data_IF_727432039773
#
_entry.id   IF_727432039773
#
_cell.length_a   1.000
_cell.length_b   1.000
_cell.length_c   1.000
_cell.angle_alpha   90.00
_cell.angle_beta   90.00
_cell.angle_gamma   90.00
#
_symmetry.space_group_name_H-M   'P 1'
#
loop_
_entity.id
_entity.type
_entity.pdbx_description
1 polymer ?
#
# COMPACT_ATOMS: atom_id res chain seq x y z
N UNK A 1 -8.52 -4.05 14.20
CA UNK A 1 -7.39 -4.77 13.45
C UNK A 1 -6.82 -6.16 13.77
N UNK A 2 -6.58 -6.31 14.93
CA UNK A 2 -5.99 -7.49 15.38
C UNK A 2 -7.22 -8.30 15.66
N UNK A 3 -8.20 -7.86 15.93
CA UNK A 3 -9.78 -8.97 15.65
C UNK A 3 -9.95 -9.71 14.50
N UNK A 4 -9.68 -9.01 13.41
CA UNK A 4 -9.78 -9.70 12.38
C UNK A 4 -8.70 -10.40 11.21
N UNK A 5 -7.61 -9.75 12.02
CA UNK A 5 -6.66 -10.92 11.56
C UNK A 5 -6.49 -12.10 12.78
N UNK A 6 -7.16 -11.98 14.21
CA UNK A 6 -7.37 -13.16 14.95
C UNK A 6 -8.30 -14.39 14.20
N UNK A 7 -9.65 -14.18 13.22
CA UNK A 7 -10.26 -14.70 12.53
C UNK A 7 -9.87 -14.66 11.10
N UNK A 8 -8.62 -14.50 10.90
CA UNK A 8 -8.57 -14.66 8.79
C UNK A 8 -8.70 -13.41 8.18
N UNK A 9 -9.16 -12.55 8.55
CA UNK A 9 -9.88 -11.27 7.84
C UNK A 9 -8.54 -10.36 7.96
N UNK A 10 -9.08 -9.19 6.67
CA UNK A 10 -8.21 -8.11 6.69
C UNK A 10 -8.70 -7.11 5.99
N UNK A 11 -8.76 -5.86 6.97
CA UNK A 11 -9.33 -4.89 6.65
C UNK A 11 -9.01 -3.43 5.66
N UNK A 12 -9.53 -2.80 4.94
CA UNK A 12 -9.49 -2.01 3.92
C UNK A 12 -8.90 -0.16 4.70
N UNK A 13 -8.32 0.74 3.91
CA UNK A 13 -7.94 1.96 4.15
C UNK A 13 -9.23 2.52 4.61
N UNK A 14 -9.27 2.87 6.08
CA UNK A 14 -10.72 3.57 6.20
C UNK A 14 -10.60 5.45 5.25
N UNK A 15 -12.24 5.51 4.61
CA UNK A 15 -12.51 6.13 3.96
C UNK A 15 -13.41 7.12 4.55
N UNK A 16 -13.15 8.05 4.11
CA UNK A 16 -14.26 9.26 4.93
C UNK A 16 -15.77 8.78 3.65
N UNK A 17 -16.69 9.15 4.36
CA UNK A 17 -17.99 9.16 3.90
C UNK A 17 -18.49 10.22 3.34
N UNK A 18 -18.35 10.87 4.97
CA UNK A 18 -19.25 12.14 4.71
C UNK A 18 -18.38 12.92 6.26
N UNK A 19 -19.04 14.43 6.14
CA UNK A 19 -18.50 14.92 7.79
C UNK A 19 -18.40 14.59 8.71
N UNK A 20 -19.30 13.05 9.17
CA UNK A 20 -18.75 12.51 10.75
C UNK A 20 -18.75 11.16 10.32
N UNK A 21 -18.85 10.85 8.94
CA UNK A 21 -18.69 9.03 8.96
C UNK A 21 -17.28 8.47 8.17
N UNK A 22 -17.34 7.64 8.60
CA UNK A 22 -16.17 6.83 8.16
C UNK A 22 -16.80 5.33 7.55
N UNK A 23 -16.02 5.03 6.63
CA UNK A 23 -15.94 3.41 6.10
C UNK A 23 -14.93 2.60 6.50
N UNK A 24 -14.89 1.59 6.49
CA UNK A 24 -14.38 0.25 7.05
C UNK A 24 -14.41 -1.07 6.10
N UNK A 25 -13.90 -1.42 4.95
CA UNK A 25 -14.51 -2.90 4.75
C UNK A 25 -13.79 -3.70 5.02
N UNK A 26 -14.45 -4.84 5.46
CA UNK A 26 -13.73 -6.21 5.69
C UNK A 26 -14.34 -7.10 4.90
N UNK A 27 -12.79 -8.14 4.75
CA UNK A 27 -12.80 -8.97 3.79
C UNK A 27 -11.95 -10.59 4.45
N UNK A 28 -12.39 -11.50 4.22
CA UNK A 28 -11.86 -12.58 4.78
C UNK A 28 -10.50 -12.75 4.06
N UNK A 29 -9.31 -13.11 4.51
CA UNK A 29 -8.25 -13.64 3.29
C UNK A 29 -8.28 -14.56 2.60
N UNK A 30 -7.73 -14.19 1.45
CA UNK A 30 -7.67 -15.48 0.33
C UNK A 30 -6.68 -15.70 0.38
N UNK A 31 -6.05 -17.06 0.02
CA UNK A 31 -5.31 -17.33 -0.88
C UNK A 31 -3.42 -16.61 -1.57
N UNK A 32 -4.02 -15.87 -2.11
CA UNK A 32 -3.48 -14.45 -2.39
C UNK A 32 -3.16 -13.72 -2.24
N UNK A 33 -4.05 -13.51 -1.18
CA UNK A 33 -3.62 -12.09 -0.03
C UNK A 33 -2.23 -12.42 0.53
N UNK A 34 -1.13 -10.69 0.40
CA UNK A 34 -0.08 -11.05 0.90
C UNK A 34 -0.03 -10.13 1.91
N UNK A 35 0.83 -10.30 3.09
CA UNK A 35 1.11 -9.70 4.07
C UNK A 35 1.78 -8.68 4.01
N UNK A 36 1.42 -7.27 5.10
CA UNK A 36 3.05 -6.48 5.47
C UNK A 36 3.78 -6.97 6.57
N UNK A 37 4.90 -6.60 6.77
CA UNK A 37 6.18 -6.78 7.90
C UNK A 37 4.90 -6.43 9.21
N UNK A 38 4.25 -5.44 9.37
CA UNK A 38 3.53 -5.26 10.16
C UNK A 38 2.41 -6.32 10.59
N UNK A 39 1.78 -6.19 9.41
CA UNK A 39 0.64 -7.64 10.34
C UNK A 39 1.30 -8.86 10.68
N UNK A 40 2.51 -9.46 10.08
CA UNK A 40 2.88 -11.05 10.45
C UNK A 40 3.49 -10.50 11.92
N UNK A 41 4.31 -8.74 12.31
CA UNK A 41 4.21 -8.39 13.86
C UNK A 41 3.14 -8.46 14.77
N UNK A 42 2.04 -7.91 14.23
CA UNK A 42 0.94 -8.31 14.99
C UNK A 42 0.11 -9.80 15.11
N UNK A 43 0.08 -10.47 13.52
CA UNK A 43 0.27 -11.94 13.98
C UNK A 43 0.80 -12.70 15.29
N UNK A 44 2.04 -12.27 14.79
CA UNK A 44 2.89 -13.22 16.05
C UNK A 44 2.78 -12.71 17.88
N UNK A 45 2.49 -11.15 18.00
CA UNK A 45 1.79 -11.02 19.23
C UNK A 45 0.87 -11.49 19.77
N UNK A 46 -0.29 -11.44 19.02
CA UNK A 46 -1.89 -12.15 19.12
C UNK A 46 -1.66 -13.90 19.10
N UNK A 47 -0.59 -14.36 18.75
CA UNK A 47 -0.06 -15.75 18.87
C UNK A 47 0.32 -15.85 19.92
N UNK A 48 1.29 -14.97 20.69
CA UNK A 48 1.80 -14.83 21.70
C UNK A 48 0.74 -14.73 23.33
N UNK A 49 -0.28 -13.64 22.42
CA UNK A 49 -1.71 -13.31 24.05
C UNK A 49 -2.02 -14.70 23.29
N UNK A 50 -2.52 -15.44 22.83
CA UNK A 50 -3.34 -16.74 22.85
C UNK A 50 -4.68 -16.49 22.12
N UNK A 51 -4.92 -15.13 21.50
CA UNK A 51 -6.13 -14.48 21.25
C UNK A 51 -6.34 -14.95 19.59
N UNK A 52 -5.31 -16.14 18.58
CA UNK A 52 -5.85 -16.67 17.21
C UNK A 52 -6.44 -17.30 17.24
N UNK A 53 -7.40 -17.35 16.37
CA UNK A 53 -8.15 -18.40 16.28
C UNK A 53 -8.05 -19.40 15.57
N UNK A 54 -8.44 -20.53 15.00
CA UNK A 54 -7.43 -21.89 13.99
C UNK A 54 -7.77 -21.21 12.47
N UNK A 55 -8.97 -20.27 11.58
CA UNK A 55 -9.06 -19.94 10.79
C UNK A 55 -7.70 -18.79 10.81
N UNK A 56 -7.28 -17.65 11.59
CA UNK A 56 -6.75 -16.85 11.73
C UNK A 56 -4.82 -17.72 12.04
N UNK A 57 -4.94 -18.46 12.20
CA UNK A 57 -3.18 -19.15 12.34
C UNK A 57 -2.88 -19.92 11.01
N UNK A 58 -4.25 -20.61 10.67
CA UNK A 58 -4.04 -21.18 8.72
C UNK A 58 -3.52 -19.74 8.23
N UNK A 59 -4.21 -19.08 8.17
CA UNK A 59 -3.91 -17.07 6.97
C UNK A 59 -2.61 -17.33 7.52
N UNK A 60 -2.39 -16.99 8.86
CA UNK A 60 -0.87 -16.55 9.41
C UNK A 60 0.28 -17.32 8.38
N UNK A 61 0.15 -18.71 8.97
CA UNK A 61 1.39 -19.90 8.35
C UNK A 61 1.43 -19.56 7.16
N UNK A 62 0.34 -19.49 6.35
CA UNK A 62 0.18 -19.86 5.00
C UNK A 62 0.84 -18.24 4.29
N UNK A 63 0.43 -17.36 5.51
CA UNK A 63 1.37 -15.94 4.66
C UNK A 63 2.67 -15.62 5.25
N UNK A 64 3.41 -16.48 5.88
CA UNK A 64 5.05 -16.42 6.37
C UNK A 64 5.51 -17.47 5.34
N UNK A 65 4.78 -18.29 4.24
CA UNK A 65 5.51 -18.90 3.10
C UNK A 65 5.64 -17.85 2.12
N UNK A 66 5.07 -16.81 2.15
CA UNK A 66 5.22 -16.35 1.31
C UNK A 66 5.86 -14.84 0.91
N UNK A 67 6.36 -13.83 0.39
CA UNK A 67 7.37 -12.55 0.60
C UNK A 67 6.37 -11.36 0.83
N UNK A 68 6.76 -11.00 1.99
CA UNK A 68 5.76 -9.65 2.14
C UNK A 68 5.43 -8.95 0.75
N UNK A 69 4.53 -7.73 0.99
CA UNK A 69 4.41 -6.63 0.39
C UNK A 69 5.11 -5.94 -0.37
N UNK A 70 6.11 -5.54 0.75
CA UNK A 70 6.96 -5.03 0.25
C UNK A 70 8.89 -5.82 0.89
N UNK A 71 8.78 -6.91 0.36
CA UNK A 71 9.80 -7.54 0.32
C UNK A 71 10.84 -7.19 -0.75
N UNK A 72 12.12 -7.05 -0.40
CA UNK A 72 12.95 -6.31 -1.06
C UNK A 72 12.99 -5.06 -1.13
N UNK A 73 12.19 -3.81 -0.75
CA UNK A 73 11.84 -2.62 -0.68
C UNK A 73 12.43 -2.38 0.98
N UNK A 74 13.17 -1.54 0.86
CA UNK A 74 13.78 -0.63 1.75
C UNK A 74 12.71 0.48 2.87
N UNK A 75 12.79 0.40 3.49
CA UNK A 75 11.75 0.96 4.52
C UNK A 75 12.09 2.50 3.84
N UNK A 76 12.86 2.47 4.25
CA UNK A 76 13.07 4.16 3.53
C UNK A 76 13.72 4.36 2.02
N UNK A 77 12.98 4.09 1.04
CA UNK A 77 13.48 3.75 -0.17
C UNK A 77 13.79 5.06 -0.91
N UNK A 78 15.07 5.43 -1.92
CA UNK A 78 15.04 6.42 -2.35
C UNK A 78 14.09 7.00 -3.12
N UNK A 79 13.83 7.89 -4.35
CA UNK A 79 13.16 8.08 -5.09
C UNK A 79 14.13 7.50 -6.54
N UNK A 80 12.72 6.62 -6.76
CA UNK A 80 13.52 5.77 -8.11
C UNK A 80 14.19 6.73 -9.31
N UNK A 81 15.10 5.84 -9.55
CA UNK A 81 15.59 7.01 -11.11
C UNK A 81 15.01 7.47 -12.22
N UNK A 82 13.91 6.66 -12.82
CA UNK A 82 12.88 6.71 -13.59
C UNK A 82 12.00 7.73 -13.61
N UNK A 83 11.83 7.86 -11.81
CA UNK A 83 10.52 9.14 -11.68
C UNK A 83 11.55 10.04 -11.42
N UNK A 84 12.33 10.14 -11.07
CA UNK A 84 13.57 11.27 -11.51
C UNK A 84 13.54 12.07 -12.77
N UNK A 85 14.05 11.54 -13.94
CA UNK A 85 13.88 11.63 -15.06
C UNK A 85 12.51 11.53 -15.75
N UNK A 86 11.44 11.46 -15.72
CA UNK A 86 10.11 11.51 -15.63
C UNK A 86 10.00 12.92 -15.45
N UNK A 87 10.11 13.34 -13.96
CA UNK A 87 9.52 14.54 -13.26
C UNK A 87 10.92 15.70 -13.88
N UNK A 88 11.76 15.47 -14.00
CA UNK A 88 12.72 16.30 -14.63
C UNK A 88 12.25 16.79 -16.24
N UNK A 89 11.22 16.22 -16.86
CA UNK A 89 10.73 16.45 -17.99
C UNK A 89 9.73 17.79 -18.04
N UNK A 90 9.21 17.80 -16.98
CA UNK A 90 8.23 18.59 -16.58
C UNK A 90 8.00 18.99 -15.13
N UNK A 91 8.86 20.48 -15.66
CA UNK A 91 9.10 21.98 -14.31
C UNK A 91 7.37 22.13 -12.97
N UNK A 92 6.48 22.13 -14.16
CA UNK A 92 5.59 22.49 -12.80
C UNK A 92 5.10 21.26 -11.60
N UNK A 93 5.33 19.66 -12.79
CA UNK A 93 5.39 18.97 -12.15
C UNK A 93 6.14 17.89 -11.57
N UNK A 94 7.46 18.66 -11.33
CA UNK A 94 8.24 18.54 -10.57
C UNK A 94 8.42 19.57 -9.22
N UNK A 95 7.82 20.87 -9.33
CA UNK A 95 7.61 21.73 -8.22
C UNK A 95 6.73 21.08 -7.22
N UNK A 96 5.64 21.15 -8.41
CA UNK A 96 4.31 20.01 -7.12
C UNK A 96 4.51 19.10 -6.49
N UNK A 97 5.29 18.63 -7.32
CA UNK A 97 6.17 16.82 -6.39
C UNK A 97 6.56 17.42 -5.14
N UNK A 98 7.98 17.79 -5.32
CA UNK A 98 8.22 18.29 -4.19
C UNK A 98 8.22 19.46 -3.17
N UNK A 99 6.79 19.87 -3.47
CA UNK A 99 6.02 20.33 -2.27
C UNK A 99 5.03 19.38 -1.61
N UNK A 100 4.89 18.14 -1.86
CA UNK A 100 4.29 16.73 -1.33
C UNK A 100 5.13 16.55 0.38
N UNK A 101 3.93 16.04 1.17
CA UNK A 101 4.71 15.63 2.39
C UNK A 101 5.57 14.43 2.23
N UNK A 102 6.77 13.91 3.01
CA UNK A 102 7.75 12.87 2.61
C UNK A 102 6.88 11.82 2.43
N UNK A 103 5.90 11.67 3.42
CA UNK A 103 5.46 10.32 3.21
C UNK A 103 4.55 10.07 2.36
N UNK A 104 3.96 10.81 1.54
CA UNK A 104 3.52 10.57 0.24
C UNK A 104 4.46 10.48 -0.85
N UNK A 105 5.48 11.37 -1.29
CA UNK A 105 6.66 10.69 -1.79
C UNK A 105 7.35 9.11 -1.72
N UNK A 106 7.11 8.55 -0.37
CA UNK A 106 7.68 7.52 -0.03
C UNK A 106 6.47 6.20 -0.48
N UNK A 107 5.34 6.84 -0.43
CA UNK A 107 4.13 6.04 -0.96
C UNK A 107 4.18 5.42 -2.15
N UNK A 108 4.12 6.48 -3.30
CA UNK A 108 5.41 6.60 -4.55
C UNK A 108 5.96 5.80 -4.83
N UNK A 109 6.75 6.64 -4.17
CA UNK A 109 8.26 5.11 -4.14
C UNK A 109 8.51 3.89 -4.24
N UNK A 110 7.67 3.52 -2.68
CA UNK A 110 7.25 2.14 -2.69
C UNK A 110 5.86 1.43 -3.77
N UNK A 111 5.19 2.14 -4.05
CA UNK A 111 4.01 1.97 -5.31
C UNK A 111 4.78 1.76 -6.84
N UNK A 112 6.13 2.33 -6.94
CA UNK A 112 6.74 2.10 -8.17
C UNK A 112 7.63 0.89 -8.01
N UNK A 113 8.43 0.42 -6.82
CA UNK A 113 9.18 -0.61 -6.48
C UNK A 113 8.15 -1.57 -6.27
N UNK A 114 7.22 -1.80 -5.97
CA UNK A 114 6.62 -3.00 -5.73
C UNK A 114 5.85 -3.78 -7.29
N UNK A 115 6.72 -2.76 -8.23
CA UNK A 115 5.81 -2.85 -9.81
C UNK A 115 7.07 -3.83 -10.65
N UNK A 116 6.76 -5.75 -9.71
CA UNK A 116 7.86 -6.08 -10.98
C UNK A 116 7.96 -6.55 -12.48
N UNK A 117 7.06 -5.81 -12.94
CA UNK A 117 7.47 -5.51 -14.93
C UNK A 117 7.51 -4.30 -15.00
N UNK A 118 8.41 -3.93 -16.10
CA UNK A 118 9.00 -2.67 -16.10
C UNK A 118 7.38 -1.82 -16.67
N UNK A 119 6.92 -2.55 -17.59
CA UNK A 119 5.65 -1.96 -17.85
C UNK A 119 4.27 -1.23 -16.59
N UNK A 120 4.57 -2.18 -15.59
CA UNK A 120 3.55 -1.48 -14.43
C UNK A 120 4.38 -0.39 -14.06
N UNK A 121 5.94 -0.35 -13.49
CA UNK A 121 6.23 0.78 -12.95
C UNK A 121 6.20 2.06 -13.98
N UNK A 122 6.62 2.10 -15.73
CA UNK A 122 6.29 3.07 -16.18
C UNK A 122 5.30 3.71 -16.36
N UNK A 123 3.96 2.55 -16.07
CA UNK A 123 2.33 3.31 -15.75
C UNK A 123 1.91 4.02 -14.73
N UNK A 124 2.89 3.46 -13.58
CA UNK A 124 2.60 3.74 -12.01
C UNK A 124 3.36 5.61 -12.28
N UNK A 125 4.54 5.83 -13.01
CA UNK A 125 5.71 6.71 -12.93
C UNK A 125 4.71 8.06 -13.73
N UNK A 126 3.96 7.12 -15.04
CA UNK A 126 3.10 8.27 -15.62
C UNK A 126 1.97 8.55 -15.10
N UNK A 127 1.49 8.12 -14.21
CA UNK A 127 0.12 8.33 -13.15
C UNK A 127 0.69 9.64 -12.09
N UNK A 128 1.75 9.08 -11.79
CA UNK A 128 2.25 10.19 -10.75
C UNK A 128 2.52 11.13 -11.32
N UNK A 129 3.19 11.64 -12.88
CA UNK A 129 3.76 12.59 -13.25
C UNK A 129 2.12 13.36 -13.96
N UNK A 130 1.24 13.05 -14.65
CA UNK A 130 0.24 13.50 -14.47
C UNK A 130 -0.80 14.27 -13.39
N UNK A 131 -0.71 13.68 -12.09
CA UNK A 131 -1.58 13.92 -11.16
C UNK A 131 -0.62 15.29 -10.39
N UNK A 132 0.72 14.81 -10.41
CA UNK A 132 1.68 16.19 -9.78
C UNK A 132 1.00 17.31 -10.65
N UNK A 133 1.04 16.81 -11.85
CA UNK A 133 0.99 18.45 -13.20
C UNK A 133 -0.12 18.45 -12.95
N UNK A 134 -1.17 17.96 -12.34
CA UNK A 134 -3.09 18.48 -11.92
C UNK A 134 -2.80 19.02 -10.33
N UNK A 135 -1.74 19.16 -9.28
CA UNK A 135 -1.56 19.66 -8.48
C UNK A 135 -2.38 18.36 -7.09
N UNK A 136 -2.95 17.28 -7.36
CA UNK A 136 -3.69 16.36 -7.06
C UNK A 136 -2.35 15.71 -5.94
N UNK A 137 -2.92 15.32 -4.19
CA UNK A 137 -1.88 15.01 -3.50
C UNK A 137 -2.13 13.70 -3.41
N UNK A 138 -2.70 12.83 -3.78
CA UNK A 138 -3.40 11.40 -4.11
C UNK A 138 -3.58 10.83 -4.74
N UNK A 139 -2.60 9.96 -5.65
CA UNK A 139 -2.98 9.00 -6.17
C UNK A 139 -3.27 7.24 -5.96
N UNK A 140 -2.92 7.02 -4.87
CA UNK A 140 -3.60 5.57 -4.79
C UNK A 140 -4.42 5.33 -3.69
N UNK A 141 -4.91 6.45 -3.25
CA UNK A 141 -6.39 6.88 -2.32
C UNK A 141 -7.26 5.72 -3.37
N UNK A 142 -8.62 5.19 -2.79
CA UNK A 142 -9.31 4.57 -3.02
C UNK A 142 -10.22 5.55 -4.24
N UNK A 143 -10.21 5.61 -4.81
CA UNK A 143 -11.25 6.05 -6.25
C UNK A 143 -10.80 5.14 -7.29
N UNK A 144 -9.87 4.79 -8.05
CA UNK A 144 -10.16 3.55 -9.21
C UNK A 144 -10.38 2.33 -8.59
N UNK A 145 -10.93 1.99 -7.65
CA UNK A 145 -10.98 0.18 -7.34
C UNK A 145 -12.64 -0.28 -6.67
N UNK A 146 -13.65 1.07 -7.60
CA UNK A 146 -15.01 0.67 -7.28
C UNK A 146 -15.80 -0.03 -8.36
N UNK A 147 -14.27 0.70 -10.05
CA UNK A 147 -15.37 -0.43 -11.04
C UNK A 147 -14.04 -1.06 -11.48
N UNK A 148 -14.42 -2.64 -11.10
CA UNK A 148 -14.06 -4.03 -11.86
C UNK A 148 -14.48 -5.18 -10.58
#
# INVERSE_FOLDING_TARGET
MEEAICFGWIDTTINRLDGERYIRKFSKRNKNSRWSDNTISYGKELIEQGRMAPAGLKFYEEGLKKPTHDAGIPKNPPMPEELRKALDKNPKAKENFNNLAPSIKKMYYRGILRGKREETRTKRINLIVEAAKAGKKNLFGTQDKINN
#
